data_IF_019829190205
#
_entry.id   IF_019829190205
#
_cell.length_a   1.000
_cell.length_b   1.000
_cell.length_c   1.000
_cell.angle_alpha   90.00
_cell.angle_beta   90.00
_cell.angle_gamma   90.00
#
_symmetry.space_group_name_H-M   'P 1'
#
loop_
_entity.id
_entity.type
_entity.pdbx_description
1 polymer ?
#
# COMPACT_ATOMS: atom_id res chain seq x y z
N UNK A 1 -55.06 -5.81 17.57
CA UNK A 1 -54.09 -6.55 16.49
C UNK A 1 -52.93 -5.66 16.10
N UNK A 2 -51.82 -5.09 17.06
CA UNK A 2 -50.82 -4.33 16.60
C UNK A 2 -49.63 -5.18 15.43
N UNK A 3 -49.51 -4.23 13.96
CA UNK A 3 -48.53 -4.96 13.52
C UNK A 3 -47.69 -4.90 13.58
N UNK A 4 -46.76 -6.06 14.53
CA UNK A 4 -45.35 -5.86 14.74
C UNK A 4 -44.46 -5.01 13.43
N UNK A 5 -44.16 -3.61 13.20
CA UNK A 5 -43.21 -3.42 12.29
C UNK A 5 -41.86 -4.14 12.42
N UNK A 6 -41.27 -4.82 11.37
CA UNK A 6 -40.41 -5.76 11.18
C UNK A 6 -38.74 -4.68 11.27
N UNK A 7 -38.00 -4.57 12.13
CA UNK A 7 -37.25 -3.62 12.02
C UNK A 7 -36.38 -4.14 10.18
N UNK A 8 -36.04 -3.28 9.91
CA UNK A 8 -35.27 -2.93 8.80
C UNK A 8 -33.75 -3.17 8.68
N UNK A 9 -33.91 -4.92 8.35
CA UNK A 9 -31.90 -4.93 8.74
C UNK A 9 -31.44 -4.22 7.59
N UNK A 10 -30.63 -3.27 8.56
CA UNK A 10 -29.67 -2.68 8.55
C UNK A 10 -28.32 -2.87 7.30
N UNK A 11 -28.88 -2.44 6.06
CA UNK A 11 -28.15 -2.95 5.20
C UNK A 11 -26.27 -2.46 5.13
N UNK A 12 -25.50 -4.25 5.78
CA UNK A 12 -23.90 -3.92 5.97
C UNK A 12 -23.66 -3.59 4.84
N UNK A 13 -23.33 -2.28 4.19
CA UNK A 13 -22.43 -1.80 3.20
C UNK A 13 -21.23 -2.51 3.59
N UNK A 14 -20.97 -3.61 2.94
CA UNK A 14 -19.54 -3.98 2.86
C UNK A 14 -18.56 -3.36 2.01
N UNK A 15 -18.14 -1.86 2.67
CA UNK A 15 -16.80 -1.30 1.71
C UNK A 15 -15.39 -1.55 1.46
N UNK A 16 -15.83 -2.70 0.46
CA UNK A 16 -14.45 -3.31 0.38
C UNK A 16 -13.59 -2.08 -0.85
N UNK A 17 -12.70 -1.80 -0.24
CA UNK A 17 -11.65 -1.23 -0.60
C UNK A 17 -10.93 -1.29 -1.56
N UNK A 18 -10.27 -0.62 -2.43
CA UNK A 18 -9.65 -1.19 -4.09
C UNK A 18 -8.33 -1.23 -3.25
N UNK A 19 -7.80 -2.08 -3.73
CA UNK A 19 -6.13 -2.93 -3.15
C UNK A 19 -5.36 -1.96 -3.81
N UNK A 20 -3.80 -1.80 -3.87
CA UNK A 20 -2.52 -1.05 -4.67
C UNK A 20 -2.92 -1.34 -5.77
N UNK A 21 -3.24 -2.06 -6.31
CA UNK A 21 -3.41 -2.11 -7.75
C UNK A 21 -4.50 -1.76 -8.42
N UNK A 22 -5.45 -1.89 -7.76
CA UNK A 22 -6.74 -1.04 -8.92
C UNK A 22 -7.00 0.21 -8.37
N UNK A 23 -6.05 1.43 -7.54
CA UNK A 23 -6.01 2.57 -7.07
C UNK A 23 -5.08 2.88 -8.26
N UNK A 24 -4.00 2.32 -8.32
CA UNK A 24 -3.40 2.61 -9.36
C UNK A 24 -3.84 2.66 -10.75
N UNK A 25 -4.51 1.31 -11.28
CA UNK A 25 -5.00 1.72 -12.52
C UNK A 25 -6.12 2.80 -12.44
N UNK A 26 -6.89 3.23 -11.20
CA UNK A 26 -7.70 3.69 -11.33
C UNK A 26 -7.45 5.65 -11.50
N UNK A 27 -5.79 5.75 -11.30
CA UNK A 27 -5.12 7.05 -11.31
C UNK A 27 -5.60 7.57 -9.63
N UNK A 28 -5.39 6.92 -8.47
CA UNK A 28 -6.21 7.60 -7.32
C UNK A 28 -4.73 7.72 -6.86
N UNK A 29 -4.76 8.75 -6.53
CA UNK A 29 -3.26 9.52 -5.96
C UNK A 29 -2.25 9.69 -6.70
N UNK A 30 -2.38 9.93 -7.88
CA UNK A 30 -1.53 9.86 -9.07
C UNK A 30 0.04 10.54 -8.94
N UNK A 31 -0.88 11.94 -8.07
CA UNK A 31 0.15 12.73 -7.38
C UNK A 31 1.55 12.46 -6.49
N UNK A 32 1.06 11.16 -5.79
CA UNK A 32 1.98 10.30 -5.07
C UNK A 32 2.42 8.91 -5.20
N UNK A 33 2.44 8.88 -6.91
CA UNK A 33 2.81 7.51 -7.16
C UNK A 33 4.62 7.70 -7.26
N UNK A 34 5.10 6.32 -6.77
CA UNK A 34 6.63 6.02 -7.08
C UNK A 34 6.90 5.10 -7.65
N UNK A 35 7.17 4.92 -8.77
CA UNK A 35 8.06 3.51 -9.15
C UNK A 35 9.23 3.80 -8.99
N UNK A 36 9.49 2.62 -8.92
CA UNK A 36 11.28 2.00 -8.16
C UNK A 36 11.47 1.01 -9.18
N UNK A 37 12.72 1.07 -9.87
CA UNK A 37 13.07 0.11 -11.04
C UNK A 37 14.35 -0.39 -10.24
N UNK A 38 14.41 -1.38 -9.53
CA UNK A 38 15.85 -2.29 -9.55
C UNK A 38 16.42 -3.05 -10.34
N UNK A 39 17.33 -2.59 -11.05
CA UNK A 39 18.29 -3.03 -12.06
C UNK A 39 19.46 -3.44 -12.26
N UNK A 40 19.84 -3.39 -10.70
CA UNK A 40 21.43 -4.20 -10.96
C UNK A 40 21.61 -4.46 -8.86
N UNK A 41 22.41 -5.92 -8.92
CA UNK A 41 22.49 -6.55 -8.08
C UNK A 41 23.24 -5.64 -7.37
N UNK A 42 22.60 -5.92 -5.83
CA UNK A 42 23.67 -4.68 -4.85
C UNK A 42 22.76 -3.25 -4.66
N UNK A 43 21.65 -3.04 -5.64
CA UNK A 43 20.70 -1.80 -5.53
C UNK A 43 19.86 -1.85 -4.69
N UNK A 44 19.89 -1.03 -3.58
CA UNK A 44 18.78 -0.59 -2.47
C UNK A 44 17.96 1.09 -3.05
N UNK A 45 16.98 0.61 -2.76
CA UNK A 45 16.35 1.81 -2.77
C UNK A 45 14.81 1.97 -1.30
N UNK A 46 14.74 3.39 -0.58
CA UNK A 46 13.96 4.11 0.70
C UNK A 46 13.24 4.45 -0.14
N UNK A 47 11.93 4.19 0.35
CA UNK A 47 10.19 4.91 0.22
C UNK A 47 9.69 5.41 1.14
N UNK A 48 9.59 6.51 1.68
CA UNK A 48 8.53 7.29 2.47
C UNK A 48 7.56 6.44 1.91
N UNK A 49 6.46 5.93 2.54
CA UNK A 49 5.03 5.20 2.44
C UNK A 49 4.07 5.61 3.37
N UNK A 50 3.40 7.07 3.01
CA UNK A 50 2.24 7.20 4.09
C UNK A 50 1.38 6.74 3.76
N UNK A 51 0.34 6.40 4.67
CA UNK A 51 -0.99 5.57 4.66
C UNK A 51 -1.91 5.77 3.65
N UNK A 52 -2.57 5.02 3.14
CA UNK A 52 -4.14 5.47 1.93
C UNK A 52 -4.80 6.25 2.40
N UNK A 53 -5.00 6.28 4.22
CA UNK A 53 -6.01 6.72 4.69
C UNK A 53 -5.64 7.96 4.92
N UNK A 54 -4.33 8.58 5.20
CA UNK A 54 -3.93 10.08 5.38
C UNK A 54 -3.15 10.63 4.19
N UNK A 55 -3.75 9.69 2.77
CA UNK A 55 -3.54 11.03 1.88
C UNK A 55 -3.62 12.25 1.64
N UNK A 56 -4.81 12.95 2.10
CA UNK A 56 -5.23 14.12 2.73
C UNK A 56 -4.11 15.07 3.25
N UNK A 57 -3.66 14.65 4.21
CA UNK A 57 -2.62 14.67 5.49
C UNK A 57 -1.44 14.96 4.83
N UNK A 58 -1.35 14.76 4.06
CA UNK A 58 0.02 15.27 2.79
C UNK A 58 0.18 16.35 2.68
N UNK A 59 1.27 16.95 2.90
CA UNK A 59 1.54 18.59 3.15
C UNK A 59 1.64 18.69 1.31
N UNK A 60 1.22 19.30 0.35
CA UNK A 60 1.79 19.60 -0.63
C UNK A 60 3.40 19.69 -1.21
N UNK A 61 3.79 20.04 -0.45
CA UNK A 61 5.52 20.34 -0.20
C UNK A 61 6.03 19.04 -0.27
N UNK A 62 5.39 18.17 0.40
CA UNK A 62 6.43 16.54 0.89
C UNK A 62 6.49 16.06 -0.34
N UNK A 63 7.32 16.28 -0.93
CA UNK A 63 8.03 15.55 -2.29
C UNK A 63 8.09 14.07 -2.19
N UNK A 64 8.84 13.82 -1.12
CA UNK A 64 8.90 12.46 -0.84
C UNK A 64 7.86 11.21 -0.22
N UNK A 65 7.01 12.10 0.16
CA UNK A 65 5.78 11.48 0.65
C UNK A 65 4.82 10.51 -0.48
N UNK A 66 5.14 8.96 -0.32
CA UNK A 66 4.17 7.72 -1.67
C UNK A 66 3.03 7.17 -1.35
N UNK A 67 2.15 6.93 -1.83
CA UNK A 67 1.13 6.83 -0.93
C UNK A 67 0.80 5.05 -2.01
N UNK A 68 1.29 4.98 -3.14
CA UNK A 68 1.67 3.79 -3.96
C UNK A 68 2.58 3.95 -4.58
N UNK A 69 3.56 2.41 -3.91
CA UNK A 69 4.74 2.15 -4.85
C UNK A 69 4.57 0.92 -6.02
N UNK A 70 5.25 1.09 -7.45
CA UNK A 70 5.03 0.38 -8.47
C UNK A 70 6.32 -0.01 -8.78
N UNK A 71 6.70 -1.60 -8.56
CA UNK A 71 8.02 -2.17 -9.13
C UNK A 71 7.80 -2.77 -10.53
N UNK A 72 7.98 -1.99 -11.53
CA UNK A 72 7.49 -3.35 -12.86
C UNK A 72 8.52 -4.55 -12.76
N UNK A 73 7.96 -5.45 -13.35
CA UNK A 73 8.26 -6.47 -13.15
C UNK A 73 7.84 -7.57 -14.76
N UNK A 74 8.97 -6.53 -15.44
CA UNK A 74 8.41 -6.96 -17.16
C UNK A 74 8.27 -7.98 -17.95
N UNK A 75 9.41 -8.66 -17.39
CA UNK A 75 9.21 -10.15 -17.71
C UNK A 75 8.37 -11.01 -16.90
N UNK A 76 7.05 -10.60 -16.32
CA UNK A 76 6.43 -11.54 -15.39
C UNK A 76 5.55 -11.47 -15.55
N UNK A 77 4.50 -12.30 -15.26
CA UNK A 77 2.74 -12.24 -15.25
C UNK A 77 1.97 -11.00 -14.97
N UNK A 78 2.76 -9.60 -13.97
CA UNK A 78 2.41 -8.51 -13.61
C UNK A 78 3.46 -8.05 -12.81
N UNK A 79 3.03 -6.15 -12.45
CA UNK A 79 3.78 -5.48 -11.78
C UNK A 79 3.75 -6.12 -10.39
N UNK A 80 4.55 -5.26 -9.19
CA UNK A 80 4.60 -5.25 -8.25
C UNK A 80 3.90 -3.92 -7.72
N UNK A 81 2.88 -3.64 -6.25
CA UNK A 81 2.47 -2.92 -6.29
C UNK A 81 2.72 -2.77 -4.67
N UNK A 82 2.79 -1.77 -3.82
CA UNK A 82 3.04 -1.61 -2.32
C UNK A 82 1.72 -0.55 -2.01
N UNK A 83 1.38 -0.33 -1.05
CA UNK A 83 0.95 0.45 -0.41
C UNK A 83 0.79 0.15 1.33
N UNK A 84 0.53 1.06 1.87
CA UNK A 84 0.34 0.81 3.63
C UNK A 84 -1.11 1.10 3.72
N UNK A 85 -1.56 0.16 4.33
CA UNK A 85 -3.56 0.24 4.72
C UNK A 85 -3.43 0.42 6.32
N UNK A 86 -3.47 1.29 6.47
CA UNK A 86 -4.07 1.92 8.14
C UNK A 86 -5.74 1.48 8.33
N UNK A 87 -6.10 0.92 9.25
CA UNK A 87 -7.37 0.89 9.64
C UNK A 87 -7.82 1.85 10.61
N UNK A 88 -8.24 2.80 9.44
CA UNK A 88 -8.86 3.92 9.84
C UNK A 88 -9.69 4.81 8.78
N UNK A 89 -10.51 5.60 8.53
CA UNK A 89 -10.93 6.43 7.50
C UNK A 89 -11.74 5.49 6.56
N UNK A 90 -11.82 5.18 5.30
CA UNK A 90 -12.39 4.39 4.43
C UNK A 90 -11.86 2.78 4.34
N UNK A 91 -10.65 2.57 4.93
CA UNK A 91 -10.45 1.53 4.93
C UNK A 91 -10.97 0.49 6.37
N UNK A 92 -11.34 1.18 7.05
CA UNK A 92 -11.92 0.84 8.59
C UNK A 92 -12.76 -0.78 8.59
N UNK A 93 -13.37 -1.09 7.51
CA UNK A 93 -14.05 -1.81 7.24
C UNK A 93 -13.13 -2.96 6.23
N UNK A 94 -12.23 -3.01 6.30
CA UNK A 94 -11.48 -4.06 5.22
C UNK A 94 -11.07 -5.16 6.32
N UNK A 95 -10.88 -6.07 5.76
CA UNK A 95 -10.17 -7.44 6.57
C UNK A 95 -8.57 -7.50 5.99
N UNK A 96 -8.18 -7.36 4.83
CA UNK A 96 -7.05 -7.84 4.39
C UNK A 96 -5.76 -6.66 4.81
N UNK A 97 -4.83 -7.37 5.41
CA UNK A 97 -3.60 -6.53 5.38
C UNK A 97 -3.51 -5.21 6.29
N UNK A 98 -4.29 -5.44 7.62
CA UNK A 98 -4.70 -3.96 8.52
C UNK A 98 -3.56 -3.93 9.24
N UNK A 99 -3.43 -1.91 9.26
CA UNK A 99 -1.92 -1.78 9.68
C UNK A 99 -1.23 -2.32 9.28
N UNK A 100 -0.60 -2.94 8.20
CA UNK A 100 0.36 -3.72 7.07
C UNK A 100 0.69 -2.90 5.75
N UNK A 101 1.89 -2.87 5.73
CA UNK A 101 2.54 -2.73 4.14
C UNK A 101 2.16 -4.21 3.30
N UNK A 102 1.10 -3.77 2.68
CA UNK A 102 0.30 -4.45 1.69
C UNK A 102 0.87 -4.82 0.16
N UNK A 103 1.59 -5.90 0.01
CA UNK A 103 2.47 -7.00 -1.57
C UNK A 103 1.23 -7.34 -2.46
N UNK A 104 1.12 -6.27 -3.61
CA UNK A 104 -0.08 -7.15 -4.89
C UNK A 104 0.42 -7.14 -6.32
N UNK A 105 -0.08 -8.24 -6.63
CA UNK A 105 0.53 -8.07 -8.21
C UNK A 105 -0.57 -8.19 -9.25
N UNK A 106 -0.19 -7.48 -10.17
CA UNK A 106 -1.31 -7.50 -11.26
C UNK A 106 -0.76 -6.95 -12.63
N UNK A 107 -1.21 -6.39 -13.37
CA UNK A 107 -1.47 -6.39 -14.67
C UNK A 107 -2.69 -5.03 -15.33
N UNK A 108 -2.49 -4.57 -16.53
CA UNK A 108 -3.51 -3.39 -16.40
C UNK A 108 -4.70 -4.42 -17.22
N UNK A 109 -5.68 -4.28 -16.77
CA UNK A 109 -7.41 -4.72 -17.26
C UNK A 109 -7.49 -6.58 -16.17
N UNK A 110 -5.87 -6.90 -15.62
CA UNK A 110 -6.27 -8.39 -14.92
C UNK A 110 -6.37 -8.18 -13.70
N UNK A 111 -6.52 -9.49 -13.05
CA UNK A 111 -6.88 -9.65 -11.76
C UNK A 111 -5.88 -9.23 -11.36
N UNK A 112 -6.31 -8.89 -10.14
CA UNK A 112 -5.05 -8.46 -8.67
C UNK A 112 -4.73 -9.58 -7.85
N UNK A 113 -3.63 -9.84 -7.72
CA UNK A 113 -3.60 -10.85 -6.43
C UNK A 113 -3.15 -10.42 -5.34
N UNK A 114 -3.37 -10.59 -3.74
CA UNK A 114 -2.69 -9.85 -2.81
C UNK A 114 -1.38 -11.29 -2.36
N UNK A 115 -0.54 -10.71 -2.56
CA UNK A 115 0.96 -11.48 -1.99
C UNK A 115 1.04 -11.68 -0.38
N UNK A 116 1.27 -10.29 0.15
CA UNK A 116 2.10 -10.44 1.42
C UNK A 116 1.40 -9.36 2.02
N UNK A 117 1.40 -9.59 3.59
CA UNK A 117 1.22 -8.12 4.79
C UNK A 117 2.56 -8.21 5.44
N UNK A 118 3.15 -7.15 5.32
CA UNK A 118 4.46 -7.02 6.40
C UNK A 118 4.06 -6.05 7.28
N UNK A 119 4.48 -6.43 8.39
CA UNK A 119 4.86 -5.74 9.83
C UNK A 119 6.34 -5.19 9.83
N UNK A 120 6.56 -4.27 10.60
CA UNK A 120 7.37 -3.63 10.98
C UNK A 120 9.02 -4.69 11.10
N UNK A 121 9.71 -4.78 10.31
CA UNK A 121 10.64 -5.71 10.37
C UNK A 121 10.86 -7.07 9.65
N UNK A 122 9.96 -7.12 9.14
CA UNK A 122 9.23 -8.33 8.06
C UNK A 122 9.71 -7.61 6.54
N UNK A 123 9.48 -9.04 5.56
CA UNK A 123 10.09 -9.10 4.41
C UNK A 123 9.45 -9.89 3.41
N UNK A 124 9.30 -9.77 1.96
CA UNK A 124 8.79 -10.11 1.20
C UNK A 124 9.82 -10.41 0.28
N UNK A 125 10.23 -11.93 -0.09
CA UNK A 125 11.12 -11.83 -1.48
C UNK A 125 10.21 -12.81 -2.79
N UNK A 126 10.42 -11.95 -4.15
CA UNK A 126 10.81 -12.55 -5.33
C UNK A 126 11.81 -12.91 -5.85
N UNK A 127 11.66 -14.47 -5.57
CA UNK A 127 12.17 -14.97 -5.88
C UNK A 127 12.67 -15.22 -7.87
N UNK A 128 13.59 -15.42 -8.70
CA UNK A 128 13.68 -14.81 -10.33
C UNK A 128 12.71 -13.98 -10.78
N UNK A 129 13.13 -12.75 -9.88
CA UNK A 129 12.49 -11.13 -10.36
C UNK A 129 13.14 -11.03 -11.98
N UNK A 130 12.02 -10.67 -12.60
CA UNK A 130 12.45 -10.18 -14.24
C UNK A 130 12.70 -11.66 -14.96
N UNK A 131 12.47 -12.65 -14.38
CA UNK A 131 12.89 -13.86 -14.95
C UNK A 131 14.73 -13.94 -15.16
N UNK A 132 15.29 -12.98 -14.64
CA UNK A 132 16.75 -13.10 -15.09
C UNK A 132 17.74 -13.75 -13.92
N UNK A 133 16.88 -14.49 -12.88
CA UNK A 133 18.05 -15.28 -12.10
C UNK A 133 17.94 -14.30 -10.58
N UNK A 134 17.50 -12.77 -10.71
CA UNK A 134 17.90 -12.17 -9.40
C UNK A 134 16.44 -12.24 -8.33
N UNK A 135 17.08 -12.06 -7.02
CA UNK A 135 16.06 -12.42 -6.46
C UNK A 135 16.19 -10.40 -5.62
N UNK A 136 14.71 -10.19 -5.77
CA UNK A 136 13.88 -8.87 -4.99
C UNK A 136 13.28 -9.25 -3.31
N UNK A 137 13.76 -8.45 -2.52
CA UNK A 137 13.62 -8.51 -1.33
C UNK A 137 12.70 -6.93 -1.42
N UNK A 138 11.87 -6.88 -0.48
CA UNK A 138 10.82 -5.74 0.28
C UNK A 138 10.71 -5.83 1.15
N UNK A 139 11.56 -5.15 2.00
CA UNK A 139 11.49 -4.93 3.73
C UNK A 139 10.40 -3.82 4.07
N UNK A 140 9.64 -3.89 5.27
CA UNK A 140 8.85 -2.83 5.84
C UNK A 140 10.17 -2.56 7.08
N UNK A 141 10.78 -1.34 6.75
CA UNK A 141 11.68 -1.27 7.97
C UNK A 141 11.57 -0.55 9.06
N UNK A 142 10.57 0.12 8.70
CA UNK A 142 10.49 1.54 10.00
C UNK A 142 9.05 2.16 10.07
N UNK A 143 8.27 2.53 10.99
CA UNK A 143 7.33 3.28 11.37
C UNK A 143 8.02 4.84 11.90
N UNK A 144 7.72 5.75 11.06
CA UNK A 144 7.95 7.47 11.55
C UNK A 144 6.72 8.12 12.24
N UNK A 145 6.33 8.34 13.62
CA UNK A 145 5.43 9.22 13.54
C UNK A 145 5.61 10.97 13.77
N UNK A 146 5.01 11.16 12.79
CA UNK A 146 5.46 12.85 12.92
C UNK A 146 4.61 13.50 14.15
N UNK A 147 4.74 13.53 15.23
CA UNK A 147 4.17 14.78 16.16
C UNK A 147 4.01 16.32 15.53
N UNK A 148 3.37 17.15 14.96
CA UNK A 148 3.53 18.19 15.25
C UNK A 148 2.74 19.05 16.55
N UNK A 149 3.87 19.62 17.08
CA UNK A 149 3.09 20.50 18.07
C UNK A 149 2.37 21.05 18.24
N UNK A 150 1.51 21.96 17.26
CA UNK A 150 0.65 22.79 17.35
C UNK A 150 -0.71 22.49 16.61
N UNK A 151 -2.09 22.56 16.96
CA UNK A 151 -3.40 22.14 16.59
C UNK A 151 -3.28 20.67 16.48
N UNK A 152 -5.10 20.46 16.22
CA UNK A 152 -5.48 19.07 16.74
C UNK A 152 -4.36 18.23 15.55
N UNK A 153 -3.59 17.52 16.54
CA UNK A 153 -2.70 16.60 15.41
C UNK A 153 -3.10 15.18 15.24
N UNK A 154 -3.41 15.47 13.75
CA UNK A 154 -3.65 14.01 12.73
C UNK A 154 -1.98 13.48 12.67
N UNK A 155 -1.64 12.86 13.60
CA UNK A 155 -0.52 11.93 13.30
C UNK A 155 -0.28 11.59 12.25
N UNK A 156 0.37 12.29 10.89
CA UNK A 156 1.52 11.82 10.07
C UNK A 156 2.24 10.31 9.97
N UNK A 157 2.14 9.23 10.08
CA UNK A 157 2.45 7.68 9.82
C UNK A 157 2.97 7.89 8.25
N UNK A 158 4.82 7.40 8.72
CA UNK A 158 5.21 7.17 7.33
C UNK A 158 5.98 5.88 7.97
N UNK A 159 5.50 5.19 7.02
CA UNK A 159 6.58 3.27 6.73
C UNK A 159 7.78 3.96 6.04
N UNK A 160 8.81 3.48 6.31
CA UNK A 160 9.41 2.89 5.28
C UNK A 160 10.02 1.94 4.54
N UNK A 161 9.95 2.44 3.41
CA UNK A 161 9.85 0.58 2.81
C UNK A 161 11.63 0.31 1.88
N UNK A 162 12.34 -0.31 2.41
CA UNK A 162 13.17 -0.59 1.57
C UNK A 162 13.26 -1.60 0.32
N UNK A 163 13.17 -1.62 -1.04
CA UNK A 163 13.36 -2.87 -1.68
C UNK A 163 15.02 -2.85 -2.43
N UNK A 164 15.62 -3.83 -2.41
CA UNK A 164 16.87 -4.32 -3.23
C UNK A 164 16.71 -5.69 -3.67
N UNK A 165 17.75 -5.29 -5.04
CA UNK A 165 18.16 -6.74 -5.56
C UNK A 165 19.37 -7.52 -4.88
N UNK A 166 19.37 -8.48 -4.69
CA UNK A 166 20.25 -9.93 -4.18
C UNK A 166 20.87 -10.39 -5.15
#
# INVERSE_FOLDING_TARGET
RMEDEVPSKEKVINKKCFNAVKSWQLGWYSDRHKTVRPRRMGQKYEVELVPVAQYSEIKPDDEEASVIVKIPNLNSSGDLFIFFNSKRGINAGTNQFLNMVGIYRGGFNSTSYALAGLNVGESYTVENFNNDGTVLTITCSSLFINYFLALPLTDLAKILVSVSIN
#
